data_IF_715474448629
#
_entry.id   IF_715474448629
#
_cell.length_a   1.000
_cell.length_b   1.000
_cell.length_c   1.000
_cell.angle_alpha   90.00
_cell.angle_beta   90.00
_cell.angle_gamma   90.00
#
_symmetry.space_group_name_H-M   'P 1'
#
loop_
_entity.id
_entity.type
_entity.pdbx_description
1 polymer ?
#
# COMPACT_ATOMS: atom_id res chain seq x y z
N UNK A 1 -5.28 -5.23 23.41
CA UNK A 1 -4.48 -5.75 21.71
C UNK A 1 -3.38 -5.21 21.48
N UNK A 2 -1.91 -5.87 20.84
CA UNK A 2 -0.30 -5.96 21.04
C UNK A 2 -0.02 -5.10 19.51
N UNK A 3 -0.25 -3.92 19.14
CA UNK A 3 -0.43 -3.42 18.08
C UNK A 3 1.28 -3.79 17.34
N UNK A 4 1.87 -3.80 17.98
CA UNK A 4 3.50 -4.18 17.84
C UNK A 4 3.53 -5.69 17.40
N UNK A 5 2.87 -6.46 17.02
CA UNK A 5 2.58 -7.82 16.52
C UNK A 5 3.22 -8.09 14.90
N UNK A 6 2.20 -7.38 14.25
CA UNK A 6 2.13 -6.89 12.53
C UNK A 6 1.73 -6.20 12.24
N UNK A 7 2.95 -4.95 12.05
CA UNK A 7 2.52 -3.57 12.24
C UNK A 7 3.37 -3.12 11.14
N UNK A 8 3.21 -2.42 10.09
CA UNK A 8 3.98 -1.60 9.10
C UNK A 8 3.21 -0.20 8.85
N UNK A 9 4.41 0.61 8.42
CA UNK A 9 3.96 1.98 8.61
C UNK A 9 4.89 2.31 7.46
N UNK A 10 4.06 3.20 6.54
CA UNK A 10 5.07 3.78 5.78
C UNK A 10 4.92 5.20 5.08
N UNK A 11 5.06 5.67 4.57
CA UNK A 11 5.25 7.13 3.90
C UNK A 11 6.33 7.49 2.82
N UNK A 12 5.19 7.79 1.56
CA UNK A 12 5.90 7.42 0.49
C UNK A 12 4.51 8.13 -0.63
N UNK A 13 4.63 8.09 -1.72
CA UNK A 13 4.07 8.85 -2.78
C UNK A 13 2.77 7.41 -3.44
N UNK A 14 1.49 7.84 -3.77
CA UNK A 14 0.85 6.66 -4.50
C UNK A 14 1.30 6.18 -6.11
N UNK A 15 1.68 5.49 -6.30
CA UNK A 15 2.51 5.21 -7.97
C UNK A 15 1.40 4.94 -8.75
N UNK A 16 0.06 4.80 -8.21
CA UNK A 16 -1.41 4.65 -9.23
C UNK A 16 -2.29 4.94 -9.05
N UNK A 17 -3.24 5.45 -9.82
CA UNK A 17 -4.50 5.79 -9.69
C UNK A 17 -5.00 4.67 -8.93
N UNK A 18 -5.81 5.04 -7.27
CA UNK A 18 -6.39 3.46 -6.77
C UNK A 18 -7.36 2.66 -7.86
N UNK A 19 -7.23 1.94 -7.57
CA UNK A 19 -8.81 0.89 -7.96
C UNK A 19 -9.95 0.55 -7.00
N UNK A 20 -11.11 1.20 -7.33
CA UNK A 20 -12.20 0.74 -6.37
C UNK A 20 -13.43 -0.03 -6.39
N UNK A 21 -13.19 -0.79 -5.73
CA UNK A 21 -14.49 -2.11 -6.03
C UNK A 21 -15.36 -2.02 -4.95
N UNK A 22 -16.63 -2.40 -5.47
CA UNK A 22 -17.69 -2.40 -4.80
C UNK A 22 -18.45 -3.62 -5.05
N UNK A 23 -18.73 -4.15 -3.91
CA UNK A 23 -18.61 -5.51 -3.50
C UNK A 23 -20.27 -5.69 -3.68
N UNK A 24 -20.90 -7.14 -3.72
CA UNK A 24 -22.59 -7.07 -3.42
C UNK A 24 -23.27 -6.60 -2.13
N UNK A 25 -22.45 -6.57 -0.83
CA UNK A 25 -23.09 -6.06 -0.33
C UNK A 25 -22.45 -4.60 0.25
N UNK A 26 -22.32 -3.87 -0.48
CA UNK A 26 -21.89 -2.32 -0.64
C UNK A 26 -20.55 -2.07 -0.48
N UNK A 27 -19.85 -3.34 0.37
CA UNK A 27 -18.69 -2.70 0.88
C UNK A 27 -17.77 -2.66 -0.26
N UNK A 28 -16.75 -1.10 0.18
CA UNK A 28 -15.65 -0.87 -0.55
C UNK A 28 -14.36 -1.67 -0.73
N UNK A 29 -13.81 -1.79 -1.52
CA UNK A 29 -12.58 -2.48 -1.69
C UNK A 29 -11.72 -1.33 -2.46
N UNK A 30 -10.12 -1.07 -1.62
CA UNK A 30 -9.11 -0.30 -2.80
C UNK A 30 -8.11 -0.83 -2.60
N UNK A 31 -7.49 -0.77 -3.82
CA UNK A 31 -6.16 -1.33 -4.61
C UNK A 31 -5.17 -0.04 -4.78
N UNK A 32 -3.86 -0.13 -4.15
CA UNK A 32 -3.23 1.02 -4.60
C UNK A 32 -1.89 0.39 -4.42
N UNK A 33 -0.59 1.23 -5.04
CA UNK A 33 0.66 0.96 -4.47
C UNK A 33 1.09 2.39 -4.03
N UNK A 34 2.71 2.16 -3.18
CA UNK A 34 2.82 3.37 -2.46
C UNK A 34 4.26 2.76 -2.45
N UNK A 35 4.98 3.92 -3.19
CA UNK A 35 6.48 3.97 -3.39
C UNK A 35 7.29 4.71 -2.40
N UNK A 36 8.19 3.79 -1.75
CA UNK A 36 8.93 4.56 -0.62
C UNK A 36 10.44 5.14 -1.18
N UNK A 37 10.92 5.81 -1.26
CA UNK A 37 12.34 6.41 -1.46
C UNK A 37 13.26 6.59 -0.43
N UNK A 38 14.40 5.75 -0.69
CA UNK A 38 15.69 6.03 0.35
C UNK A 38 16.72 6.10 -0.22
N UNK A 39 17.72 7.13 0.67
CA UNK A 39 18.81 7.48 -0.32
C UNK A 39 20.02 7.00 0.60
N UNK A 40 21.06 6.52 0.41
CA UNK A 40 22.31 6.06 1.09
C UNK A 40 23.11 6.48 0.14
N UNK A 41 24.44 6.40 1.09
CA UNK A 41 25.85 6.37 0.52
C UNK A 41 26.38 5.04 0.38
N UNK A 42 27.11 4.53 -0.41
CA UNK A 42 27.78 2.94 -0.63
C UNK A 42 28.63 3.14 -0.17
N UNK A 43 29.38 2.02 -0.37
CA UNK A 43 30.90 1.63 0.06
C UNK A 43 32.28 2.51 -0.88
N UNK A 44 31.37 2.71 -2.06
CA UNK A 44 32.16 3.70 -2.92
C UNK A 44 32.07 5.17 -2.64
N UNK A 45 31.50 5.55 -1.91
CA UNK A 45 30.97 7.23 -1.75
C UNK A 45 30.12 7.81 -2.32
N UNK A 46 29.33 7.07 -3.26
CA UNK A 46 28.17 7.08 -4.24
C UNK A 46 26.97 7.42 -3.55
N UNK A 47 26.13 8.31 -4.11
CA UNK A 47 24.62 8.71 -3.62
C UNK A 47 23.83 7.75 -4.54
N UNK A 48 23.58 7.00 -4.03
CA UNK A 48 22.49 5.92 -4.33
C UNK A 48 20.64 5.79 -3.80
N UNK A 49 20.00 5.94 -4.92
CA UNK A 49 18.69 6.39 -4.57
C UNK A 49 17.93 4.63 -4.70
N UNK A 50 17.51 4.54 -3.81
CA UNK A 50 16.30 2.53 -3.87
C UNK A 50 14.87 3.24 -3.49
N UNK A 51 13.90 2.59 -4.51
CA UNK A 51 12.73 3.22 -4.33
C UNK A 51 11.70 1.42 -4.45
N UNK A 52 11.06 1.09 -3.07
CA UNK A 52 10.60 0.15 -2.97
C UNK A 52 9.11 0.26 -3.05
N UNK A 53 8.27 -0.71 -4.03
CA UNK A 53 7.17 -0.22 -4.08
C UNK A 53 6.14 -1.35 -3.36
N UNK A 54 5.02 -1.26 -2.83
CA UNK A 54 4.21 -1.41 -2.06
C UNK A 54 3.13 -2.09 -2.51
N UNK A 55 2.24 -3.50 -1.96
CA UNK A 55 0.92 -3.78 -2.59
C UNK A 55 0.32 -2.90 -1.44
N UNK A 56 -1.11 -2.10 -1.32
CA UNK A 56 -1.50 -2.06 -0.48
C UNK A 56 -3.25 -1.80 -0.87
N UNK A 57 -3.92 -2.70 0.18
CA UNK A 57 -5.15 -2.88 0.56
C UNK A 57 -5.97 -2.28 1.26
N UNK A 58 -7.25 -1.62 1.04
CA UNK A 58 -7.65 -0.93 2.07
C UNK A 58 -9.34 -1.37 1.98
N UNK A 59 -10.25 -1.73 3.07
CA UNK A 59 -11.93 -2.00 3.08
C UNK A 59 -12.37 -1.35 3.73
N UNK A 60 -13.89 -1.12 3.42
CA UNK A 60 -14.71 0.08 4.10
C UNK A 60 -14.46 1.37 4.18
N UNK A 61 -14.35 1.93 5.42
CA UNK A 61 -14.54 3.40 5.47
C UNK A 61 -12.92 3.88 5.00
N UNK A 62 -11.96 3.22 5.02
CA UNK A 62 -10.62 3.04 4.91
C UNK A 62 -10.76 3.50 3.40
N UNK A 63 -11.15 2.62 2.61
CA UNK A 63 -10.99 2.66 0.76
C UNK A 63 -11.76 4.08 0.89
N UNK A 64 -13.31 4.01 1.38
CA UNK A 64 -14.00 5.48 0.74
C UNK A 64 -12.95 6.79 0.97
N UNK A 65 -12.20 6.97 1.79
CA UNK A 65 -11.22 7.90 1.98
C UNK A 65 -10.57 8.10 1.40
N UNK A 66 -10.01 6.63 0.61
CA UNK A 66 -8.66 6.63 -0.77
C UNK A 66 -9.22 7.01 -1.75
N UNK A 67 -11.02 6.67 -1.96
CA UNK A 67 -11.73 6.99 -3.10
C UNK A 67 -11.88 8.77 -3.56
N UNK A 68 -12.15 8.97 -2.11
CA UNK A 68 -12.60 10.55 -2.17
C UNK A 68 -11.40 11.40 -2.19
N UNK A 69 -10.42 11.41 -1.99
CA UNK A 69 -9.24 12.25 -1.67
C UNK A 69 -7.97 11.30 -1.93
N UNK A 70 -7.79 10.40 -2.95
CA UNK A 70 -6.13 9.55 -2.86
C UNK A 70 -6.17 9.69 -4.28
N UNK A 71 -5.09 10.00 -4.68
CA UNK A 71 -4.79 10.19 -6.63
C UNK A 71 -3.29 9.66 -6.52
N UNK A 72 -2.92 9.59 -7.90
CA UNK A 72 -1.68 9.06 -8.05
C UNK A 72 -0.36 10.35 -7.82
N UNK A 73 0.31 10.21 -7.39
CA UNK A 73 1.49 11.17 -6.94
C UNK A 73 1.33 11.74 -5.36
N UNK A 74 0.07 11.41 -4.84
CA UNK A 74 0.03 12.15 -3.68
C UNK A 74 0.64 11.96 -2.28
N UNK A 75 1.13 12.21 -1.38
CA UNK A 75 1.87 11.49 -0.27
C UNK A 75 1.32 11.74 0.90
N UNK A 76 1.32 10.39 1.19
CA UNK A 76 0.35 9.90 2.24
C UNK A 76 1.30 8.84 3.26
N UNK A 77 0.42 8.90 4.23
CA UNK A 77 1.29 8.09 5.53
C UNK A 77 0.68 6.64 6.01
N UNK A 78 0.58 5.72 6.27
CA UNK A 78 -0.38 4.46 6.05
C UNK A 78 0.47 3.74 7.51
N UNK A 79 -0.65 3.00 7.74
CA UNK A 79 -0.22 2.28 8.72
C UNK A 79 -1.44 0.88 8.87
N UNK A 80 -1.03 -0.34 9.06
CA UNK A 80 -1.74 -1.27 8.88
C UNK A 80 -0.64 -2.78 8.87
N UNK A 81 -1.32 -3.52 8.43
CA UNK A 81 -0.75 -5.08 8.61
C UNK A 81 -0.39 -5.86 7.19
N UNK A 82 0.60 -6.38 7.35
CA UNK A 82 1.11 -7.77 6.40
C UNK A 82 -0.03 -8.54 6.17
N UNK A 83 0.18 -9.13 5.00
CA UNK A 83 -0.89 -10.39 4.90
C UNK A 83 -0.11 -10.53 3.76
N UNK A 84 -0.31 -12.32 4.15
CA UNK A 84 0.18 -12.83 2.27
C UNK A 84 -0.88 -13.54 1.73
N UNK A 85 -1.56 -13.88 0.64
CA UNK A 85 -1.81 -15.13 0.58
C UNK A 85 -1.36 -15.25 -1.24
N UNK A 86 -2.44 -16.37 -1.45
CA UNK A 86 -1.70 -17.40 -2.47
C UNK A 86 -3.51 -17.38 -3.41
N UNK A 87 -2.68 -17.52 -5.01
CA UNK A 87 -3.96 -17.61 -5.98
C UNK A 87 -3.36 -18.24 -7.23
N UNK A 88 -4.14 -19.32 -7.65
CA UNK A 88 -3.90 -19.47 -8.77
C UNK A 88 -3.79 -18.88 -10.77
N UNK A 89 -3.13 -18.55 -10.87
CA UNK A 89 -2.78 -17.99 -12.18
C UNK A 89 -3.12 -18.28 -13.42
N UNK A 90 -3.68 -18.16 -14.51
CA UNK A 90 -4.36 -18.32 -15.69
C UNK A 90 -3.28 -19.54 -16.07
N UNK A 91 -2.47 -20.13 -15.93
CA UNK A 91 -1.50 -21.57 -16.45
C UNK A 91 -1.60 -22.23 -15.04
N UNK A 92 -2.42 -21.99 -14.01
CA UNK A 92 -2.66 -22.98 -13.28
C UNK A 92 -1.42 -23.28 -12.06
N UNK A 93 -0.60 -22.72 -12.35
CA UNK A 93 0.36 -22.24 -11.52
C UNK A 93 0.41 -21.26 -9.86
N UNK A 94 0.97 -21.65 -8.91
CA UNK A 94 0.26 -20.94 -7.07
C UNK A 94 1.21 -19.38 -7.64
N UNK A 95 0.33 -18.68 -6.97
CA UNK A 95 1.10 -17.57 -7.15
C UNK A 95 0.91 -17.11 -5.89
N UNK A 96 1.98 -15.86 -5.31
CA UNK A 96 1.81 -15.59 -3.62
C UNK A 96 1.75 -13.62 -3.83
N UNK A 97 1.43 -13.03 -2.74
CA UNK A 97 1.03 -11.70 -2.83
C UNK A 97 1.31 -11.83 -1.49
N UNK A 98 2.23 -10.49 -1.37
CA UNK A 98 2.61 -9.88 0.08
C UNK A 98 1.90 -8.71 0.00
N UNK A 99 0.80 -8.13 1.02
CA UNK A 99 0.75 -6.52 0.55
C UNK A 99 0.48 -6.12 2.35
N UNK A 100 -0.10 -4.91 2.92
CA UNK A 100 -0.38 -4.40 3.57
C UNK A 100 -2.13 -4.11 3.59
N UNK A 101 -2.72 -4.43 4.70
CA UNK A 101 -4.07 -4.23 5.02
C UNK A 101 -4.31 -2.92 5.40
N UNK A 102 -4.80 -1.96 5.20
CA UNK A 102 -4.49 -0.59 5.76
C UNK A 102 -5.31 -0.70 7.07
N UNK A 103 -4.72 0.09 8.03
CA UNK A 103 -5.76 0.48 9.39
C UNK A 103 -6.26 1.97 9.27
N UNK A 104 -5.00 2.60 8.54
CA UNK A 104 -5.28 3.87 9.20
C UNK A 104 -4.73 4.92 7.75
N UNK A 105 -5.32 5.84 7.53
CA UNK A 105 -4.16 6.64 6.64
C UNK A 105 -4.28 7.97 6.33
N UNK A 106 -3.19 9.15 6.57
CA UNK A 106 -3.27 9.74 6.90
C UNK A 106 -2.67 11.29 5.72
N UNK A 107 -3.11 12.01 4.67
CA UNK A 107 -2.41 12.55 3.86
C UNK A 107 -1.67 13.82 4.11
N UNK A 108 -0.78 13.57 3.65
CA UNK A 108 0.19 14.82 3.83
C UNK A 108 0.57 15.96 3.05
N UNK A 109 0.43 16.00 1.64
CA UNK A 109 0.30 16.84 0.37
C UNK A 109 -0.49 17.76 0.69
N UNK A 110 -0.38 18.52 -0.05
CA UNK A 110 -1.64 19.37 -0.27
C UNK A 110 -2.49 19.01 -1.05
#
# INVERSE_FOLDING_TARGET
>A
MNTLRNKVQLIGNVGNEPEIKTLENGRKLAHLTIATNEKYTNEKGEKVEQTEWHRVTAWGKTAEIIEKYVVKGKEVAVEGKLTHRSYDDKNGEKRYVTEVVLNEIALLSK
#
